data_IF_093826181823
#
_entry.id   IF_093826181823
#
_cell.length_a   1.000
_cell.length_b   1.000
_cell.length_c   1.000
_cell.angle_alpha   90.00
_cell.angle_beta   90.00
_cell.angle_gamma   90.00
#
_symmetry.space_group_name_H-M   'P 1'
#
loop_
_entity.id
_entity.type
_entity.pdbx_description
1 polymer ?
#
# COMPACT_ATOMS: atom_id res chain seq x y z
N UNK A 1 -11.16 14.08 6.17
CA UNK A 1 -10.38 12.99 6.88
C UNK A 1 -11.24 11.54 6.05
N UNK A 2 -10.50 10.34 5.98
CA UNK A 2 -10.84 9.40 5.57
C UNK A 2 -11.98 8.75 4.64
N UNK A 3 -13.03 8.38 4.89
CA UNK A 3 -13.79 8.23 3.78
C UNK A 3 -14.60 9.27 3.18
N UNK A 4 -14.82 10.17 3.70
CA UNK A 4 -15.10 11.71 3.51
C UNK A 4 -14.66 12.29 2.67
N UNK A 5 -12.93 12.40 2.90
CA UNK A 5 -12.26 13.06 2.21
C UNK A 5 -12.22 12.01 0.69
N UNK A 6 -12.01 10.76 0.84
CA UNK A 6 -11.89 10.21 -0.45
C UNK A 6 -13.18 10.01 -1.37
N UNK A 7 -14.74 9.98 -0.79
CA UNK A 7 -15.57 10.36 -1.53
C UNK A 7 -15.68 12.23 -1.80
N UNK A 8 -15.13 12.99 -1.59
CA UNK A 8 -14.75 13.99 -2.29
C UNK A 8 -14.12 14.22 -3.14
N UNK A 9 -12.91 13.79 -2.99
CA UNK A 9 -12.19 13.51 -4.33
C UNK A 9 -12.78 12.73 -5.55
N UNK A 10 -13.52 11.99 -5.13
CA UNK A 10 -14.38 11.45 -6.19
C UNK A 10 -15.38 12.45 -6.73
N UNK A 11 -15.49 13.80 -6.31
CA UNK A 11 -16.62 14.65 -6.45
C UNK A 11 -18.19 14.32 -6.07
N UNK A 12 -18.45 13.40 -4.57
CA UNK A 12 -18.92 12.94 -3.57
C UNK A 12 -19.24 14.10 -2.59
N UNK A 13 -19.44 15.03 -2.46
CA UNK A 13 -19.30 16.29 -1.22
C UNK A 13 -20.37 15.84 0.02
N UNK A 14 -19.75 16.25 1.03
CA UNK A 14 -20.78 15.92 2.20
C UNK A 14 -21.09 14.53 2.68
N UNK A 15 -19.89 13.47 2.45
CA UNK A 15 -20.36 12.07 2.24
C UNK A 15 -20.35 12.06 4.25
N UNK A 16 -21.17 11.13 4.49
CA UNK A 16 -21.66 10.35 5.56
C UNK A 16 -21.86 9.01 5.43
N UNK A 17 -21.17 8.92 5.77
CA UNK A 17 -20.62 6.97 5.85
C UNK A 17 -21.91 6.57 6.70
N UNK A 18 -22.03 6.91 7.79
CA UNK A 18 -23.12 6.21 8.53
C UNK A 18 -24.61 6.03 7.69
N UNK A 19 -24.94 7.08 6.64
CA UNK A 19 -25.96 7.21 6.11
C UNK A 19 -25.84 6.61 4.61
N UNK A 20 -24.91 6.86 3.81
CA UNK A 20 -24.76 6.44 2.54
C UNK A 20 -24.24 5.35 2.36
N UNK A 21 -22.82 4.39 3.09
CA UNK A 21 -22.19 3.35 2.58
C UNK A 21 -23.36 2.16 2.57
N UNK A 22 -23.24 1.48 1.77
CA UNK A 22 -23.94 0.09 1.61
C UNK A 22 -23.79 -0.61 2.45
N UNK A 23 -24.74 -1.68 3.05
CA UNK A 23 -24.20 -2.78 3.65
C UNK A 23 -22.89 -3.48 3.33
N UNK A 24 -22.62 -3.87 2.18
CA UNK A 24 -21.49 -4.22 1.23
C UNK A 24 -20.65 -3.36 1.27
N UNK A 25 -20.21 -1.98 1.24
CA UNK A 25 -19.30 -0.99 1.55
C UNK A 25 -18.65 -0.97 2.94
N UNK A 26 -19.73 -1.34 3.85
CA UNK A 26 -19.31 -1.71 5.34
C UNK A 26 -19.06 -2.67 6.17
N UNK A 27 -19.21 -3.70 5.00
CA UNK A 27 -18.08 -5.24 5.19
C UNK A 27 -16.77 -5.00 5.27
N UNK A 28 -16.00 -3.42 4.29
CA UNK A 28 -14.66 -3.36 4.05
C UNK A 28 -14.19 -2.26 5.05
N UNK A 29 -15.77 -1.26 4.65
CA UNK A 29 -15.07 -0.15 5.88
C UNK A 29 -14.85 -0.26 7.38
N UNK A 30 -15.30 -1.20 7.85
CA UNK A 30 -14.71 -1.39 9.24
C UNK A 30 -13.35 -2.03 9.57
N UNK A 31 -12.76 -2.76 8.56
CA UNK A 31 -11.69 -2.94 8.60
C UNK A 31 -10.50 -1.42 8.15
N UNK A 32 -11.00 -0.97 7.35
CA UNK A 32 -10.87 0.46 7.00
C UNK A 32 -10.81 1.73 7.89
N UNK A 33 -10.86 0.89 9.30
CA UNK A 33 -10.43 2.17 10.49
C UNK A 33 -9.30 1.79 10.78
N UNK A 34 -8.83 0.67 10.37
CA UNK A 34 -7.34 0.42 11.32
C UNK A 34 -6.26 -0.18 10.11
N UNK A 35 -6.38 -1.05 8.87
CA UNK A 35 -6.49 -1.69 7.66
C UNK A 35 -5.68 -0.46 6.83
N UNK A 36 -5.03 0.32 6.92
CA UNK A 36 -5.06 2.01 6.30
C UNK A 36 -3.45 2.21 6.32
N UNK A 37 -3.38 3.07 5.24
CA UNK A 37 -2.24 4.14 5.20
C UNK A 37 -2.11 5.39 5.99
N UNK A 38 -1.42 6.06 7.57
CA UNK A 38 -1.82 6.95 7.90
C UNK A 38 -0.48 7.44 8.57
N UNK A 39 -0.87 9.20 8.71
CA UNK A 39 0.60 9.55 9.63
C UNK A 39 0.23 10.37 10.00
N UNK A 40 0.69 11.24 10.94
CA UNK A 40 0.51 11.90 12.15
C UNK A 40 0.48 13.47 11.79
N UNK A 41 -0.66 14.26 11.58
CA UNK A 41 -0.73 15.56 11.59
C UNK A 41 -0.79 16.76 12.79
N UNK A 42 0.23 17.35 12.58
CA UNK A 42 -0.19 18.65 13.68
C UNK A 42 1.03 18.28 14.84
N UNK A 43 0.99 19.57 15.91
CA UNK A 43 1.35 19.06 16.91
C UNK A 43 0.93 18.11 18.12
N UNK A 44 -0.56 18.35 18.20
CA UNK A 44 -1.36 17.21 18.62
C UNK A 44 -0.99 15.53 18.51
N UNK A 45 -0.25 15.46 17.16
CA UNK A 45 0.26 13.75 16.39
C UNK A 45 -1.54 12.97 16.57
N UNK A 46 -2.62 13.93 15.19
CA UNK A 46 -3.49 13.73 15.39
C UNK A 46 -3.23 12.39 14.14
N UNK A 47 -3.93 11.08 14.38
CA UNK A 47 -3.97 10.23 12.93
C UNK A 47 -4.74 10.64 12.23
N UNK A 48 -4.42 11.13 10.88
CA UNK A 48 -4.79 11.40 9.43
C UNK A 48 -4.25 10.19 8.58
N UNK A 49 -5.60 9.58 7.55
CA UNK A 49 -5.61 8.68 5.93
C UNK A 49 -5.48 10.12 5.23
N UNK A 50 -4.31 10.11 4.19
CA UNK A 50 -3.70 10.84 3.46
C UNK A 50 -4.30 10.55 1.95
N UNK A 51 -5.98 10.77 2.14
CA UNK A 51 -7.01 9.99 1.04
C UNK A 51 -7.52 11.03 0.32
N UNK A 52 -6.97 12.18 0.83
CA UNK A 52 -7.73 13.89 0.10
C UNK A 52 -7.51 13.90 -1.50
N UNK A 53 -6.57 13.15 -2.01
CA UNK A 53 -6.69 13.24 -3.41
C UNK A 53 -6.84 11.74 -3.96
N UNK A 54 -6.97 10.77 -3.49
CA UNK A 54 -7.73 9.41 -3.90
C UNK A 54 -6.62 8.30 -3.03
N UNK A 55 -6.52 7.12 -3.51
CA UNK A 55 -5.99 5.83 -2.92
C UNK A 55 -4.87 5.33 -3.18
N UNK A 56 -4.61 6.04 -4.86
CA UNK A 56 -3.41 5.29 -5.48
C UNK A 56 -1.67 5.87 -4.90
N UNK A 57 -0.83 5.19 -4.74
CA UNK A 57 0.44 5.66 -4.33
C UNK A 57 0.67 6.90 -4.55
N UNK A 58 0.07 7.00 -5.99
CA UNK A 58 0.90 8.60 -6.48
C UNK A 58 0.21 9.51 -5.72
N UNK A 59 -1.00 9.06 -5.38
CA UNK A 59 -1.93 10.35 -5.52
C UNK A 59 -1.56 10.55 -3.20
N UNK A 60 -1.34 9.71 -3.16
CA UNK A 60 -0.32 9.80 -1.43
C UNK A 60 0.34 10.43 -1.62
N UNK A 61 1.23 10.20 -2.17
CA UNK A 61 2.78 10.62 -2.34
C UNK A 61 2.31 12.47 -2.73
N UNK A 62 1.47 12.98 -3.80
CA UNK A 62 1.27 14.52 -4.06
C UNK A 62 0.58 14.68 -2.92
N UNK A 63 -0.24 14.19 -2.00
CA UNK A 63 -0.83 14.56 -0.76
C UNK A 63 0.36 15.08 0.10
N UNK A 64 1.10 14.02 0.42
CA UNK A 64 2.38 14.52 1.19
C UNK A 64 3.22 15.44 1.10
N UNK A 65 3.42 15.75 -0.49
CA UNK A 65 4.43 16.45 -1.19
C UNK A 65 3.79 17.90 -1.06
N UNK A 66 2.52 18.02 -1.44
CA UNK A 66 1.69 19.22 -1.24
C UNK A 66 1.58 19.86 0.63
N UNK A 67 1.76 18.78 1.16
CA UNK A 67 1.92 19.24 2.84
C UNK A 67 3.32 19.27 3.33
N UNK A 68 4.36 19.20 2.22
CA UNK A 68 5.92 18.98 2.84
C UNK A 68 6.13 18.38 4.00
N UNK A 69 5.28 16.93 4.18
CA UNK A 69 5.71 16.34 4.66
C UNK A 69 6.73 15.07 4.70
N UNK A 70 7.10 14.81 6.00
CA UNK A 70 8.17 13.94 6.20
C UNK A 70 8.11 13.27 7.52
N UNK A 71 7.96 12.03 7.80
CA UNK A 71 8.29 10.86 8.97
C UNK A 71 9.56 11.07 9.80
N UNK A 72 10.47 11.38 8.53
CA UNK A 72 11.59 11.23 9.20
C UNK A 72 12.57 12.28 8.24
N UNK A 73 14.21 12.44 8.70
CA UNK A 73 15.12 12.77 7.69
C UNK A 73 15.99 11.40 7.69
N UNK A 74 16.39 10.77 6.72
CA UNK A 74 17.24 9.42 6.76
C UNK A 74 18.77 10.23 7.03
N UNK A 75 19.27 9.19 8.00
CA UNK A 75 20.61 9.36 8.66
C UNK A 75 21.43 9.82 7.68
N UNK A 76 21.63 8.29 7.16
CA UNK A 76 23.15 8.21 6.19
C UNK A 76 22.97 9.67 5.04
N UNK A 77 21.61 9.58 4.36
CA UNK A 77 21.53 10.17 3.25
C UNK A 77 21.13 11.59 3.28
N UNK A 78 20.74 12.08 4.16
CA UNK A 78 19.91 12.94 4.62
C UNK A 78 18.13 13.40 3.52
N UNK A 79 17.44 12.77 2.98
CA UNK A 79 16.66 12.25 1.90
C UNK A 79 15.21 12.38 3.36
N UNK A 80 14.52 13.48 2.94
CA UNK A 80 13.02 13.60 3.93
C UNK A 80 11.93 12.02 3.26
N UNK A 81 12.06 11.05 4.09
CA UNK A 81 11.58 10.00 3.84
C UNK A 81 10.22 10.19 4.36
N UNK A 82 9.70 9.42 3.76
CA UNK A 82 8.08 8.82 4.40
C UNK A 82 7.77 6.96 5.02
N UNK A 83 7.01 7.23 5.46
CA UNK A 83 6.49 5.57 6.23
C UNK A 83 5.56 5.50 5.52
N UNK A 84 5.70 3.88 4.79
CA UNK A 84 3.93 3.78 4.49
C UNK A 84 3.44 2.50 5.69
N UNK A 85 1.95 2.53 6.14
CA UNK A 85 1.96 1.66 7.65
C UNK A 85 0.24 1.05 6.78
N UNK A 86 0.85 -0.46 6.43
CA UNK A 86 -0.61 -1.28 6.03
C UNK A 86 -1.48 -0.80 4.88
N UNK A 87 -1.41 -0.45 4.16
CA UNK A 87 -2.17 -0.05 3.07
C UNK A 87 -3.14 -1.08 2.36
N UNK A 88 -3.68 -1.77 3.43
CA UNK A 88 -4.35 -2.86 2.78
C UNK A 88 -5.37 -2.50 2.25
N UNK A 89 -6.43 -1.77 2.62
CA UNK A 89 -7.88 -1.14 2.07
C UNK A 89 -7.66 -0.28 1.12
N UNK A 90 -6.08 0.84 0.64
CA UNK A 90 -5.96 1.27 -0.72
C UNK A 90 -5.58 0.13 -1.89
N UNK A 91 -4.68 -0.56 -1.28
CA UNK A 91 -4.46 -1.63 -2.18
C UNK A 91 -5.20 -2.75 -2.71
N UNK A 92 -6.13 -3.58 -1.31
CA UNK A 92 -6.88 -4.10 -1.97
C UNK A 92 -8.02 -3.23 -2.91
N UNK A 93 -8.34 -1.72 -2.81
CA UNK A 93 -9.32 -0.83 -3.79
C UNK A 93 -8.87 -0.94 -5.37
N UNK A 94 -7.73 -1.40 -5.30
CA UNK A 94 -7.26 -1.70 -6.88
C UNK A 94 -7.05 -2.57 -7.22
N UNK A 95 -7.72 -3.49 -6.59
CA UNK A 95 -7.64 -5.37 -6.94
C UNK A 95 -9.32 -5.88 -7.37
N UNK A 96 -9.02 -7.02 -8.35
CA UNK A 96 -10.37 -7.13 -8.88
C UNK A 96 -11.44 -7.45 -8.20
N UNK A 97 -11.02 -8.14 -6.73
CA UNK A 97 -12.35 -8.42 -6.24
C UNK A 97 -12.67 -7.05 -5.36
N UNK A 98 -11.82 -6.60 -4.90
CA UNK A 98 -12.49 -4.80 -4.80
C UNK A 98 -13.62 -4.27 -5.99
N UNK A 99 -12.94 -4.52 -7.16
CA UNK A 99 -14.05 -3.97 -8.54
C UNK A 99 -15.17 -4.88 -8.40
N UNK A 100 -14.91 -6.01 -8.23
CA UNK A 100 -16.21 -6.54 -8.36
C UNK A 100 -17.25 -6.53 -7.31
N UNK A 101 -16.77 -5.77 -6.02
CA UNK A 101 -17.56 -5.59 -4.69
C UNK A 101 -17.80 -6.72 -3.90
N UNK A 102 -16.76 -7.73 -3.64
CA UNK A 102 -16.32 -8.54 -3.14
C UNK A 102 -15.79 -7.72 -2.07
N UNK A 103 -16.00 -7.88 -0.52
CA UNK A 103 -15.93 -7.23 0.72
C UNK A 103 -14.96 -7.99 1.52
N UNK A 104 -14.17 -7.44 2.58
CA UNK A 104 -13.22 -8.10 3.21
C UNK A 104 -13.74 -9.32 4.09
N UNK A 105 -14.59 -8.85 4.49
CA UNK A 105 -15.41 -9.60 5.34
C UNK A 105 -15.77 -10.84 4.76
N UNK A 106 -16.10 -11.00 2.93
CA UNK A 106 -16.36 -12.41 2.13
C UNK A 106 -15.02 -13.67 2.16
N UNK A 107 -13.95 -12.71 2.83
CA UNK A 107 -12.87 -13.58 2.24
C UNK A 107 -12.36 -14.12 4.02
N UNK A 108 -12.53 -13.15 4.94
CA UNK A 108 -11.70 -13.03 6.05
C UNK A 108 -12.53 -13.11 7.31
N UNK A 109 -13.79 -12.86 7.03
CA UNK A 109 -14.92 -13.54 7.95
C UNK A 109 -15.84 -14.01 7.39
N UNK A 110 -16.04 -15.55 6.21
CA UNK A 110 -16.78 -15.99 5.94
C UNK A 110 -17.88 -16.88 6.64
N UNK A 111 -18.93 -16.76 6.06
CA UNK A 111 -20.39 -17.18 6.75
C UNK A 111 -20.26 -18.72 6.89
N UNK A 112 -20.52 -18.95 8.33
CA UNK A 112 -20.52 -20.64 8.60
C UNK A 112 -21.79 -20.70 9.32
N UNK A 113 -22.27 -21.86 9.00
CA UNK A 113 -23.44 -22.84 9.65
C UNK A 113 -23.15 -23.27 11.36
N UNK A 114 -24.21 -22.57 12.13
CA UNK A 114 -23.74 -23.71 13.45
C UNK A 114 -25.34 -23.61 13.77
N UNK A 115 -26.11 -25.14 13.71
CA UNK A 115 -26.90 -25.74 13.63
C UNK A 115 -27.91 -25.23 12.33
N UNK A 116 -28.79 -24.90 12.41
CA UNK A 116 -29.82 -24.01 11.45
C UNK A 116 -29.52 -22.55 11.21
N UNK A 117 -28.57 -21.88 12.41
CA UNK A 117 -28.40 -20.46 12.11
C UNK A 117 -27.01 -20.10 10.84
N UNK A 118 -26.85 -18.84 10.62
CA UNK A 118 -25.70 -18.71 9.57
C UNK A 118 -25.16 -17.40 10.48
N UNK A 119 -24.28 -17.48 10.70
CA UNK A 119 -23.23 -16.72 11.70
C UNK A 119 -21.98 -16.41 10.73
N UNK A 120 -21.47 -15.26 11.19
CA UNK A 120 -20.10 -14.52 10.36
C UNK A 120 -19.08 -15.21 11.47
N UNK A 121 -18.07 -15.96 10.75
CA UNK A 121 -16.61 -16.27 11.66
C UNK A 121 -15.85 -15.09 11.96
N UNK A 122 -15.75 -14.66 13.01
CA UNK A 122 -15.10 -13.83 13.59
C UNK A 122 -13.94 -14.24 13.76
N UNK A 123 -12.90 -15.17 13.81
CA UNK A 123 -11.67 -15.78 13.89
C UNK A 123 -11.00 -15.42 12.09
N UNK A 124 -10.45 -14.04 12.12
CA UNK A 124 -10.30 -13.00 11.22
C UNK A 124 -8.54 -13.77 11.01
N UNK A 125 -8.30 -14.62 10.21
CA UNK A 125 -6.67 -14.80 10.02
C UNK A 125 -6.81 -15.01 8.09
N UNK A 126 -5.35 -15.49 8.11
CA UNK A 126 -5.72 -15.67 6.13
C UNK A 126 -6.49 -16.48 5.66
N UNK A 127 -7.24 -16.34 4.63
CA UNK A 127 -8.24 -17.32 4.07
C UNK A 127 -7.46 -18.75 3.42
N UNK A 128 -6.35 -18.73 3.12
CA UNK A 128 -5.53 -19.29 2.79
C UNK A 128 -5.41 -20.69 3.69
N UNK A 129 -6.01 -20.75 4.87
CA UNK A 129 -6.45 -21.72 6.20
C UNK A 129 -7.57 -22.07 6.33
N UNK A 130 -8.46 -21.99 5.19
CA UNK A 130 -10.46 -21.99 5.37
C UNK A 130 -10.92 -21.81 3.81
N UNK A 131 -9.80 -22.60 2.75
CA UNK A 131 -10.18 -22.26 1.03
C UNK A 131 -11.62 -22.34 0.67
N UNK A 132 -12.23 -23.19 1.28
CA UNK A 132 -13.92 -24.08 1.37
C UNK A 132 -14.92 -22.75 1.52
N UNK A 133 -14.90 -22.10 2.31
CA UNK A 133 -15.63 -21.17 2.80
C UNK A 133 -15.19 -19.58 2.46
N UNK A 134 -13.60 -19.24 2.14
CA UNK A 134 -13.49 -17.89 1.86
C UNK A 134 -13.71 -17.66 0.31
N UNK A 135 -13.18 -19.02 -0.62
CA UNK A 135 -12.88 -18.75 -2.00
C UNK A 135 -13.89 -19.42 -2.87
N UNK A 136 -13.90 -20.74 -2.62
CA UNK A 136 -14.34 -21.87 -3.26
C UNK A 136 -16.69 -21.48 -3.34
N UNK A 137 -17.31 -20.09 -2.77
CA UNK A 137 -18.29 -19.72 -2.59
C UNK A 137 -18.76 -18.94 -3.86
N UNK A 138 -17.81 -18.90 -4.63
CA UNK A 138 -17.29 -18.19 -5.94
C UNK A 138 -16.27 -18.83 -6.73
N UNK A 139 -15.76 -19.70 -6.41
CA UNK A 139 -14.38 -20.06 -7.20
C UNK A 139 -14.95 -21.75 -7.09
N UNK A 140 -14.86 -22.38 -8.80
CA UNK A 140 -15.17 -23.57 -8.88
C UNK A 140 -13.82 -24.56 -9.16
N UNK A 141 -13.09 -24.16 -8.05
CA UNK A 141 -11.78 -24.99 -8.45
C UNK A 141 -11.05 -25.84 -7.39
N UNK A 142 -10.34 -26.61 -7.48
CA UNK A 142 -10.45 -27.63 -6.24
C UNK A 142 -9.36 -26.54 -5.38
N UNK A 143 -9.33 -26.59 -3.90
CA UNK A 143 -8.80 -25.87 -3.25
C UNK A 143 -7.16 -25.77 -3.08
N UNK A 144 -6.42 -26.87 -3.34
CA UNK A 144 -4.88 -26.75 -3.82
C UNK A 144 -4.67 -26.24 -4.75
N UNK A 145 -5.36 -25.63 -5.73
CA UNK A 145 -5.54 -24.87 -7.11
C UNK A 145 -5.19 -23.61 -6.71
N UNK A 146 -6.28 -23.67 -5.91
CA UNK A 146 -6.43 -22.41 -5.19
C UNK A 146 -5.83 -21.59 -4.98
N UNK A 147 -4.51 -22.46 -3.74
CA UNK A 147 -3.82 -22.33 -2.69
C UNK A 147 -2.62 -22.02 -3.66
N UNK A 148 -2.36 -23.19 -4.64
CA UNK A 148 -1.00 -22.77 -5.47
C UNK A 148 -1.08 -21.24 -6.23
N UNK A 149 -2.50 -21.08 -6.96
CA UNK A 149 -2.76 -19.39 -7.78
C UNK A 149 -1.84 -18.62 -6.82
N UNK A 150 -2.66 -18.33 -5.39
CA UNK A 150 -2.34 -17.27 -4.35
C UNK A 150 -1.08 -17.45 -4.18
N UNK A 151 -0.40 -18.43 -3.69
CA UNK A 151 1.45 -18.72 -3.60
C UNK A 151 1.86 -18.28 -4.55
N UNK A 152 1.35 -18.46 -5.76
CA UNK A 152 2.31 -18.23 -7.26
C UNK A 152 2.48 -16.76 -7.09
N UNK A 153 1.37 -16.09 -6.84
CA UNK A 153 0.84 -14.47 -6.66
C UNK A 153 2.01 -13.60 -5.69
N UNK A 154 2.15 -14.42 -4.94
CA UNK A 154 2.70 -13.73 -2.97
C UNK A 154 4.18 -13.86 -3.82
N UNK A 155 4.51 -15.04 -4.05
CA UNK A 155 5.97 -15.76 -5.10
C UNK A 155 6.40 -14.87 -5.60
N UNK A 156 5.74 -14.49 -7.07
CA UNK A 156 6.02 -13.09 -7.71
C UNK A 156 6.31 -11.94 -7.17
N UNK A 157 5.37 -11.31 -6.23
CA UNK A 157 5.34 -10.43 -5.75
C UNK A 157 6.71 -10.00 -4.99
N UNK A 158 6.83 -11.06 -3.99
CA UNK A 158 8.16 -11.00 -3.05
C UNK A 158 9.44 -11.08 -3.52
N UNK A 159 9.45 -12.12 -4.88
CA UNK A 159 11.02 -11.67 -5.66
C UNK A 159 11.06 -10.42 -6.41
N UNK A 160 10.09 -9.61 -6.78
CA UNK A 160 9.91 -8.45 -7.32
C UNK A 160 10.69 -7.08 -5.94
N UNK A 161 9.92 -7.34 -5.07
CA UNK A 161 9.83 -6.72 -4.17
C UNK A 161 11.22 -6.87 -3.53
N UNK A 162 12.18 -7.92 -3.47
CA UNK A 162 13.99 -7.76 -3.09
C UNK A 162 14.49 -7.24 -3.59
N UNK A 163 14.23 -7.38 -5.78
CA UNK A 163 14.84 -6.54 -6.41
C UNK A 163 14.95 -4.95 -5.94
N UNK A 164 13.65 -4.89 -5.90
CA UNK A 164 12.98 -3.13 -5.51
C UNK A 164 13.77 -2.60 -4.45
N UNK A 165 13.85 -3.78 -3.65
CA UNK A 165 14.60 -3.08 -2.42
C UNK A 165 16.56 -3.03 -2.30
N UNK A 166 16.96 -4.37 -3.08
CA UNK A 166 18.13 -4.32 -3.87
C UNK A 166 18.54 -2.75 -4.26
N UNK A 167 17.88 -2.36 -5.19
CA UNK A 167 18.31 -1.27 -6.24
C UNK A 167 17.78 0.08 -5.28
N UNK A 168 16.91 0.13 -4.24
CA UNK A 168 17.14 1.24 -3.15
C UNK A 168 18.29 1.50 -2.75
N UNK A 169 18.83 0.09 -1.77
CA UNK A 169 19.53 0.31 -0.85
C UNK A 169 20.90 0.23 -1.79
N UNK A 170 21.02 -0.03 -3.02
CA UNK A 170 22.31 0.62 -3.88
C UNK A 170 22.27 2.15 -4.02
N UNK A 171 20.54 2.82 -4.40
CA UNK A 171 20.78 3.83 -4.75
C UNK A 171 20.85 4.95 -2.92
N UNK A 172 20.68 4.41 -1.77
CA UNK A 172 21.08 4.80 -0.66
C UNK A 172 22.63 4.86 -0.35
N UNK A 173 23.21 3.84 -1.05
CA UNK A 173 24.44 3.27 -0.63
C UNK A 173 25.14 4.92 -1.35
N UNK A 174 25.14 4.80 -2.98
CA UNK A 174 25.68 5.70 -3.93
C UNK A 174 25.68 7.05 -3.14
N UNK A 175 24.18 7.88 -2.59
CA UNK A 175 24.14 9.19 -1.86
C UNK A 175 24.90 9.11 -1.03
N UNK A 176 24.95 7.74 0.24
CA UNK A 176 26.23 7.95 1.52
C UNK A 176 27.27 8.38 0.65
N UNK A 177 28.21 7.85 -0.48
CA UNK A 177 29.06 7.96 -0.92
C UNK A 177 29.30 9.29 -1.19
N UNK A 178 28.42 9.76 -1.93
CA UNK A 178 28.33 10.63 -2.74
C UNK A 178 28.30 12.09 -1.56
N UNK A 179 28.05 12.35 -0.30
CA UNK A 179 28.07 12.95 0.84
C UNK A 179 29.72 12.87 1.43
N UNK A 180 29.59 11.82 1.24
CA UNK A 180 31.09 11.44 2.11
C UNK A 180 32.20 11.76 1.21
N UNK A 181 31.75 12.08 -0.14
CA UNK A 181 32.80 12.85 -1.18
C UNK A 181 32.91 14.23 -1.07
N UNK A 182 31.84 14.77 -0.36
CA UNK A 182 31.86 16.55 -0.21
C UNK A 182 30.70 17.04 -0.73
N UNK A 183 29.76 16.33 -1.67
CA UNK A 183 28.73 17.05 -2.43
C UNK A 183 27.88 17.44 -1.50
N UNK A 184 27.88 18.83 -2.01
CA UNK A 184 26.91 19.70 -1.28
C UNK A 184 25.09 19.22 -1.29
N UNK A 185 24.68 19.95 -0.51
CA UNK A 185 23.11 19.80 -0.27
C UNK A 185 22.21 19.60 -1.71
N UNK A 186 22.23 20.74 -2.42
CA UNK A 186 22.21 21.39 -3.87
C UNK A 186 22.24 20.35 -5.08
N UNK A 187 23.36 19.55 -4.72
CA UNK A 187 23.83 18.54 -5.87
C UNK A 187 23.34 17.33 -5.57
N UNK A 188 23.23 16.94 -4.25
CA UNK A 188 21.96 15.97 -3.98
C UNK A 188 20.44 15.58 -3.74
N UNK A 189 20.07 16.69 -4.03
CA UNK A 189 18.81 17.10 -3.72
C UNK A 189 17.69 16.29 -4.99
N UNK A 190 18.35 15.91 -6.33
CA UNK A 190 17.59 15.30 -7.42
C UNK A 190 17.27 14.00 -6.63
N UNK A 191 18.58 13.34 -6.42
CA UNK A 191 18.59 11.85 -6.00
C UNK A 191 18.17 11.74 -4.69
N UNK A 192 17.74 12.27 -3.56
CA UNK A 192 17.27 12.40 -2.60
C UNK A 192 15.77 12.09 -2.67
N UNK A 193 15.38 12.95 -3.80
CA UNK A 193 14.25 13.49 -3.73
C UNK A 193 13.42 11.46 -4.63
N UNK A 194 14.62 11.34 -5.42
CA UNK A 194 14.33 9.98 -6.20
C UNK A 194 14.18 8.90 -4.85
N UNK A 195 15.12 9.08 -3.85
CA UNK A 195 14.82 7.87 -2.87
C UNK A 195 13.89 8.10 -2.12
N UNK A 196 13.30 9.19 -2.07
CA UNK A 196 12.22 9.24 -1.27
C UNK A 196 10.84 8.43 -2.14
N UNK A 197 10.77 9.15 -2.88
CA UNK A 197 9.56 8.58 -3.79
C UNK A 197 9.81 6.75 -4.22
N UNK A 198 11.49 6.60 -4.59
CA UNK A 198 11.59 4.84 -4.08
C UNK A 198 11.43 3.96 -3.45
N UNK A 199 11.83 4.60 -1.91
CA UNK A 199 11.60 4.52 -0.24
C UNK A 199 10.00 4.05 -0.30
N UNK A 200 9.12 5.23 -0.49
CA UNK A 200 7.55 5.27 -0.16
C UNK A 200 7.00 4.05 -1.28
N UNK A 201 7.31 4.22 -2.15
CA UNK A 201 6.54 2.91 -3.43
C UNK A 201 6.93 1.38 -2.68
N UNK A 202 8.07 1.37 -2.58
CA UNK A 202 8.34 0.06 -2.08
C UNK A 202 7.74 -0.55 -0.76
N UNK A 203 7.76 0.48 0.28
CA UNK A 203 7.14 0.58 1.64
C UNK A 203 5.80 0.31 1.87
N UNK A 204 5.02 1.02 0.73
CA UNK A 204 3.50 0.50 0.24
C UNK A 204 3.04 -0.79 0.06
N UNK A 205 3.91 -1.02 -0.75
CA UNK A 205 3.74 -2.96 -1.50
C UNK A 205 4.30 -4.17 -0.23
N UNK A 206 5.30 -3.38 0.07
CA UNK A 206 5.93 -4.45 1.44
C UNK A 206 5.17 -3.83 2.83
N UNK A 207 4.46 -2.86 3.10
CA UNK A 207 3.56 -2.85 4.56
C UNK A 207 2.19 -3.59 4.31
N UNK A 208 2.43 -4.00 3.45
CA UNK A 208 0.73 -4.02 3.12
C UNK A 208 1.32 -5.95 3.17
N UNK A 209 0.00 -6.44 4.22
CA UNK A 209 0.42 -8.33 4.88
C UNK A 209 -0.15 -9.13 3.66
N UNK A 210 -0.77 -9.17 2.52
CA UNK A 210 -0.80 -9.93 1.67
C UNK A 210 -0.39 -10.39 0.92
N UNK A 211 1.24 -9.79 0.79
CA UNK A 211 2.14 -9.74 -0.06
C UNK A 211 1.67 -9.58 -1.89
N UNK A 212 0.86 -8.89 -1.58
CA UNK A 212 0.13 -8.13 -3.19
C UNK A 212 -1.25 -8.87 -3.61
N UNK A 213 -1.49 -10.14 -2.82
CA UNK A 213 -2.48 -10.60 -3.32
C UNK A 213 -3.94 -10.02 -3.33
N UNK A 214 -4.34 -9.13 -2.85
CA UNK A 214 -5.01 -8.26 -2.82
C UNK A 214 -5.06 -7.58 -4.32
N UNK A 215 -3.97 -6.64 -4.77
CA UNK A 215 -3.83 -5.91 -5.71
C UNK A 215 -2.45 -6.62 -6.32
N UNK A 216 -2.19 -8.13 -7.22
CA UNK A 216 -0.95 -8.34 -7.87
C UNK A 216 -0.09 -7.46 -8.51
N UNK A 217 -0.91 -7.49 -9.82
CA UNK A 217 -0.67 -6.28 -10.71
C UNK A 217 -0.11 -5.07 -10.27
N UNK A 218 -1.09 -4.95 -9.08
CA UNK A 218 -1.07 -3.05 -9.07
C UNK A 218 0.89 -3.03 -8.04
N UNK A 219 0.89 -4.10 -7.55
CA UNK A 219 1.92 -4.32 -6.92
C UNK A 219 3.12 -4.79 -7.09
N UNK A 220 3.08 -5.12 -8.59
CA UNK A 220 4.30 -5.60 -9.65
C UNK A 220 4.56 -3.72 -10.22
N UNK A 221 3.54 -3.32 -10.48
CA UNK A 221 3.48 -1.95 -10.99
C UNK A 221 4.34 -0.88 -10.24
N UNK A 222 3.96 -0.74 -9.01
CA UNK A 222 4.57 -0.09 -7.91
C UNK A 222 5.81 0.02 -7.86
N UNK A 223 6.22 -1.08 -7.57
CA UNK A 223 7.55 -2.19 -7.27
C UNK A 223 8.51 -1.73 -8.74
N UNK A 224 8.03 -2.00 -9.91
CA UNK A 224 8.89 -1.58 -10.94
C UNK A 224 8.97 -0.20 -10.92
N UNK A 225 8.31 0.59 -10.80
CA UNK A 225 8.27 2.04 -10.68
C UNK A 225 9.61 2.54 -9.42
N UNK A 226 9.54 2.02 -8.17
CA UNK A 226 10.32 2.51 -7.41
C UNK A 226 11.34 1.61 -7.39
N UNK A 227 12.12 0.51 -8.53
CA UNK A 227 13.18 0.34 -8.98
C UNK A 227 13.29 1.66 -10.01
N UNK A 228 12.34 2.02 -11.10
CA UNK A 228 12.76 3.32 -11.77
C UNK A 228 13.56 4.32 -11.26
N UNK A 229 12.57 4.77 -10.16
CA UNK A 229 13.00 5.89 -9.21
C UNK A 229 14.60 5.99 -8.71
N UNK A 230 14.88 4.24 -8.34
CA UNK A 230 16.07 4.17 -7.65
C UNK A 230 16.92 4.95 -8.63
N UNK A 231 17.19 3.73 -9.86
CA UNK A 231 17.71 3.43 -11.43
C UNK A 231 18.14 5.51 -11.73
N UNK A 232 17.04 6.48 -11.19
CA UNK A 232 17.23 7.58 -11.83
C UNK A 232 17.52 8.12 -10.80
N UNK A 233 17.19 7.99 -9.23
CA UNK A 233 18.23 8.56 -8.55
C UNK A 233 19.55 8.49 -8.93
N UNK A 234 20.34 6.86 -8.95
CA UNK A 234 21.22 6.84 -9.70
C UNK A 234 21.81 7.72 -10.75
N UNK A 235 21.10 8.01 -12.03
CA UNK A 235 21.70 8.71 -12.84
C UNK A 235 21.69 10.17 -12.67
N UNK A 236 21.27 10.57 -11.51
CA UNK A 236 21.29 12.35 -10.96
C UNK A 236 22.71 12.72 -10.13
N UNK A 237 22.84 11.38 -9.41
CA UNK A 237 24.30 11.71 -8.79
C UNK A 237 25.54 11.51 -9.96
N UNK A 238 25.19 11.04 -11.28
CA UNK A 238 26.42 11.53 -12.43
C UNK A 238 26.59 12.91 -12.61
N UNK A 239 27.87 13.04 -12.93
CA UNK A 239 28.45 13.97 -13.08
C UNK A 239 27.53 14.38 -15.06
N UNK A 240 27.16 15.43 -14.76
CA UNK A 240 26.48 16.11 -15.98
C UNK A 240 27.58 16.48 -17.38
N UNK A 241 28.25 15.46 -18.18
CA UNK A 241 29.48 16.14 -19.18
C UNK A 241 28.53 17.14 -19.95
#
# INVERSE_FOLDING_TARGET
EGMRAFKASQGINNYNVNAMATRQEMRSYVCGQCHVEYHFKGPEKRLVYPWSKGLKVEEILAYYDEEKFKDWSHAETGADALKAQHPEFEMYSQGIHARSGVACADCHMPYKREGAQKISDHHVRSPLLNINRACQTCHKWPEEELKARAEANQARVYGLRNTAMDALIELINDIKAARAAGRGDGELAEARDYQRRAQFFLDFVEAENSTGFHAPQEAGRILAESINYSRKGQIALRDRK
#
